data_IF_894966182391
#
_entry.id   IF_894966182391
#
_cell.length_a   1.000
_cell.length_b   1.000
_cell.length_c   1.000
_cell.angle_alpha   90.00
_cell.angle_beta   90.00
_cell.angle_gamma   90.00
#
_symmetry.space_group_name_H-M   'P 1'
#
loop_
_entity.id
_entity.type
_entity.pdbx_description
1 polymer ?
#
# COMPACT_ATOMS: atom_id res chain seq x y z
N UNK A 1 31.75 -48.66 -9.68
CA UNK A 1 30.92 -47.99 -9.79
C UNK A 1 31.27 -46.48 -8.85
N UNK A 2 31.79 -47.19 -7.57
CA UNK A 2 32.03 -46.23 -6.69
C UNK A 2 33.44 -45.25 -6.22
N UNK A 3 34.41 -45.67 -7.36
CA UNK A 3 35.63 -45.25 -7.73
C UNK A 3 35.42 -43.84 -8.73
N UNK A 4 34.13 -43.86 -9.45
CA UNK A 4 34.08 -42.44 -10.06
C UNK A 4 33.40 -40.94 -9.24
N UNK A 5 33.05 -41.22 -8.11
CA UNK A 5 32.42 -40.67 -7.47
C UNK A 5 33.78 -39.59 -6.69
N UNK A 6 34.34 -40.28 -6.14
CA UNK A 6 35.91 -39.90 -5.08
C UNK A 6 36.91 -39.34 -6.33
N UNK A 7 36.50 -39.37 -7.66
CA UNK A 7 37.49 -39.07 -8.70
C UNK A 7 37.71 -37.17 -8.64
N UNK A 8 38.86 -36.73 -8.19
CA UNK A 8 39.48 -35.24 -8.24
C UNK A 8 38.17 -34.30 -9.21
N UNK A 9 38.16 -35.05 -10.50
CA UNK A 9 37.25 -34.27 -11.50
C UNK A 9 35.78 -34.41 -10.99
N UNK A 10 35.37 -35.58 -10.21
CA UNK A 10 33.79 -34.89 -9.52
C UNK A 10 33.88 -34.09 -8.48
N UNK A 11 34.42 -33.91 -7.83
CA UNK A 11 34.43 -32.34 -6.69
C UNK A 11 34.81 -30.92 -7.40
N UNK A 12 35.56 -31.07 -8.69
CA UNK A 12 35.69 -30.03 -9.48
C UNK A 12 34.72 -29.76 -9.98
N UNK A 13 33.61 -30.55 -10.90
CA UNK A 13 32.56 -30.23 -11.03
C UNK A 13 31.38 -30.06 -10.46
N UNK A 14 31.51 -30.61 -9.15
CA UNK A 14 30.19 -30.10 -8.15
C UNK A 14 30.55 -28.89 -7.31
N UNK A 15 31.99 -28.27 -7.13
CA UNK A 15 32.37 -27.11 -6.68
C UNK A 15 32.16 -25.77 -8.50
N UNK A 16 32.34 -26.56 -9.34
CA UNK A 16 31.95 -25.57 -10.46
C UNK A 16 29.95 -25.48 -10.61
N UNK A 17 29.64 -26.03 -10.22
CA UNK A 17 28.07 -26.21 -9.99
C UNK A 17 27.49 -24.88 -9.18
N UNK A 18 28.41 -25.42 -7.52
CA UNK A 18 27.84 -24.26 -6.40
C UNK A 18 28.23 -22.92 -7.03
N UNK A 19 29.29 -23.34 -7.41
CA UNK A 19 29.47 -21.31 -7.71
C UNK A 19 28.82 -20.99 -8.74
N UNK A 20 28.58 -21.82 -9.82
CA UNK A 20 27.64 -21.09 -10.96
C UNK A 20 26.71 -20.82 -10.29
N UNK A 21 26.03 -21.34 -9.80
CA UNK A 21 25.01 -21.19 -8.49
C UNK A 21 24.81 -20.00 -8.15
N UNK A 22 25.78 -19.84 -7.37
CA UNK A 22 26.18 -18.49 -6.49
C UNK A 22 26.30 -17.23 -7.37
N UNK A 23 26.72 -17.28 -8.52
CA UNK A 23 26.85 -16.29 -9.37
C UNK A 23 25.41 -15.89 -9.74
N UNK A 24 24.91 -16.88 -10.21
CA UNK A 24 23.85 -16.64 -10.97
C UNK A 24 22.99 -16.02 -10.00
N UNK A 25 22.29 -16.46 -8.64
CA UNK A 25 21.81 -15.68 -7.37
C UNK A 25 22.53 -14.65 -7.60
N UNK A 26 23.68 -14.48 -7.39
CA UNK A 26 24.30 -12.79 -7.05
C UNK A 26 23.86 -11.98 -8.53
N UNK A 27 24.02 -12.58 -9.30
CA UNK A 27 23.86 -11.77 -10.82
C UNK A 27 22.06 -11.26 -10.54
N UNK A 28 21.03 -12.37 -10.03
CA UNK A 28 19.78 -12.00 -10.08
C UNK A 28 19.39 -10.97 -9.05
N UNK A 29 20.18 -10.67 -7.76
CA UNK A 29 20.13 -9.84 -6.91
C UNK A 29 20.26 -8.61 -7.05
N UNK A 30 21.77 -8.68 -8.10
CA UNK A 30 22.30 -7.48 -8.54
C UNK A 30 21.52 -6.70 -9.82
N UNK A 31 20.88 -7.81 -10.05
CA UNK A 31 19.74 -7.00 -11.56
C UNK A 31 18.63 -6.45 -11.02
N UNK A 32 17.63 -6.64 -10.16
CA UNK A 32 16.52 -6.77 -9.25
C UNK A 32 15.85 -7.48 -9.39
N UNK A 33 15.96 -8.64 -10.13
CA UNK A 33 15.22 -9.44 -10.57
C UNK A 33 14.34 -10.29 -8.98
N UNK A 34 13.01 -10.56 -8.34
CA UNK A 34 12.66 -10.83 -7.44
C UNK A 34 12.87 -12.46 -7.55
N UNK A 35 13.68 -12.54 -6.02
CA UNK A 35 14.15 -13.56 -5.42
C UNK A 35 12.74 -14.15 -5.46
N UNK A 36 12.30 -15.54 -6.36
CA UNK A 36 11.55 -16.20 -6.14
C UNK A 36 11.98 -17.31 -4.80
N UNK A 37 10.96 -16.86 -3.80
CA UNK A 37 10.94 -17.49 -2.90
C UNK A 37 9.62 -19.04 -3.21
N UNK A 38 10.34 -20.14 -2.58
CA UNK A 38 9.85 -21.56 -3.02
C UNK A 38 8.41 -22.03 -3.25
N UNK A 39 8.06 -20.71 -3.15
CA UNK A 39 6.26 -20.98 -2.82
C UNK A 39 6.06 -19.48 -4.18
N UNK A 40 6.36 -18.82 -4.71
CA UNK A 40 6.00 -18.02 -5.96
C UNK A 40 5.36 -16.63 -5.11
N UNK A 41 6.23 -16.47 -3.70
CA UNK A 41 6.45 -14.82 -3.16
C UNK A 41 7.33 -14.38 -3.64
N UNK A 42 7.52 -13.05 -4.72
CA UNK A 42 8.30 -12.40 -5.02
C UNK A 42 8.72 -11.60 -3.99
N UNK A 43 9.65 -12.43 -3.42
CA UNK A 43 10.69 -11.25 -1.83
C UNK A 43 10.82 -10.14 -2.90
N UNK A 44 9.62 -8.79 -2.99
CA UNK A 44 10.66 -7.71 -3.66
C UNK A 44 11.15 -6.83 -2.30
N UNK A 45 12.80 -7.08 -2.80
CA UNK A 45 13.49 -6.41 -1.54
C UNK A 45 12.98 -5.01 -1.18
N UNK A 46 12.60 -4.71 -0.15
CA UNK A 46 12.41 -3.30 0.49
C UNK A 46 13.32 -2.53 0.27
N UNK A 47 13.09 -1.80 -0.95
CA UNK A 47 13.41 -0.23 -1.08
C UNK A 47 12.52 0.83 -0.43
N UNK A 48 12.66 0.17 0.78
CA UNK A 48 11.28 0.93 2.24
C UNK A 48 11.34 2.49 2.15
N UNK A 49 12.62 2.77 1.50
CA UNK A 49 12.73 4.61 1.98
C UNK A 49 11.81 5.43 1.20
N UNK A 50 11.78 4.94 -0.14
CA UNK A 50 10.66 5.60 -0.86
C UNK A 50 9.33 5.45 -1.05
N UNK A 51 9.19 4.08 -0.59
CA UNK A 51 7.46 3.52 -0.15
C UNK A 51 7.07 4.04 0.89
N UNK A 52 7.43 3.79 1.98
CA UNK A 52 7.28 4.64 3.47
C UNK A 52 7.04 6.23 3.63
N UNK A 53 8.14 7.20 2.35
CA UNK A 53 7.83 8.30 2.46
C UNK A 53 6.33 8.52 1.46
N UNK A 54 5.69 7.91 0.20
CA UNK A 54 4.53 8.04 -0.07
C UNK A 54 3.68 7.68 0.80
N UNK A 55 4.18 6.87 1.59
CA UNK A 55 2.92 6.25 2.32
C UNK A 55 2.40 7.10 3.44
N UNK A 56 3.85 7.70 3.73
CA UNK A 56 3.19 9.52 4.72
C UNK A 56 2.83 10.48 4.22
N UNK A 57 3.19 10.77 2.88
CA UNK A 57 2.42 11.59 2.64
C UNK A 57 1.08 11.50 1.74
N UNK A 58 0.77 10.09 1.60
CA UNK A 58 -0.43 9.69 1.37
C UNK A 58 -1.77 9.72 2.41
N UNK A 59 -0.97 9.25 3.70
CA UNK A 59 -1.88 9.54 5.31
C UNK A 59 -2.01 10.90 5.54
N UNK A 60 -0.95 11.81 5.38
CA UNK A 60 -1.31 13.29 5.61
C UNK A 60 -2.01 13.80 4.41
N UNK A 61 -2.48 13.32 3.57
CA UNK A 61 -3.60 13.92 2.52
C UNK A 61 -4.99 13.60 2.80
N UNK A 62 -4.92 11.91 2.97
CA UNK A 62 -5.94 11.83 3.78
C UNK A 62 -6.95 12.13 4.55
N UNK A 63 -5.48 12.99 5.63
CA UNK A 63 -5.91 13.36 6.75
C UNK A 63 -6.42 15.07 6.46
N UNK A 64 -5.93 15.25 5.48
CA UNK A 64 -5.90 16.84 5.12
C UNK A 64 -7.91 16.52 4.38
N UNK A 65 -7.92 15.30 3.59
CA UNK A 65 -9.48 14.91 3.41
C UNK A 65 -10.67 14.73 3.97
N UNK A 66 -9.86 14.23 4.99
CA UNK A 66 -11.28 14.25 6.44
C UNK A 66 -11.48 15.24 6.92
N UNK A 67 -10.76 16.67 6.92
CA UNK A 67 -10.85 17.75 7.50
C UNK A 67 -11.60 18.56 6.74
N UNK A 68 -11.70 18.29 5.55
CA UNK A 68 -12.34 18.85 4.81
C UNK A 68 -13.75 18.66 4.48
N UNK A 69 -13.59 17.12 4.15
CA UNK A 69 -15.42 16.06 4.43
C UNK A 69 -16.02 16.82 5.79
N UNK A 70 -15.49 16.96 6.71
CA UNK A 70 -16.00 17.80 7.97
C UNK A 70 -16.35 18.87 8.25
N UNK A 71 -15.54 19.87 7.78
CA UNK A 71 -15.99 21.35 7.47
C UNK A 71 -17.50 21.20 6.54
N UNK A 72 -17.54 20.22 4.82
CA UNK A 72 -18.49 20.67 4.54
C UNK A 72 -19.76 19.79 4.90
N UNK A 73 -19.52 18.76 6.26
CA UNK A 73 -20.78 17.98 6.79
C UNK A 73 -20.93 19.39 8.19
N UNK A 74 -20.47 20.10 8.72
CA UNK A 74 -20.48 21.11 9.65
C UNK A 74 -21.56 22.07 9.15
N UNK A 75 -20.99 22.53 7.47
CA UNK A 75 -22.28 23.53 6.83
C UNK A 75 -22.92 22.56 6.21
N UNK A 76 -23.43 21.19 5.85
CA UNK A 76 -24.85 20.70 5.24
C UNK A 76 -25.68 20.69 6.79
N UNK A 77 -24.69 20.31 7.99
CA UNK A 77 -26.16 20.29 8.96
C UNK A 77 -26.24 21.68 9.66
N UNK A 78 -25.44 22.66 9.13
CA UNK A 78 -26.19 24.25 9.61
C UNK A 78 -27.51 24.71 8.57
N UNK A 79 -26.64 23.99 7.03
CA UNK A 79 -27.92 24.18 6.27
C UNK A 79 -29.31 23.57 6.13
N UNK A 80 -29.14 21.94 6.77
CA UNK A 80 -30.46 21.11 7.15
C UNK A 80 -30.91 22.02 8.28
N UNK A 81 -30.52 22.65 9.22
CA UNK A 81 -31.23 23.54 10.23
C UNK A 81 -31.91 24.43 9.83
N UNK A 82 -31.32 25.58 8.82
CA UNK A 82 -32.05 27.00 8.81
C UNK A 82 -33.26 26.29 7.33
N UNK A 83 -33.02 25.60 6.58
CA UNK A 83 -33.82 24.92 5.89
C UNK A 83 -35.32 24.35 6.41
N UNK A 84 -34.76 23.67 7.56
CA UNK A 84 -36.12 22.63 8.51
C UNK A 84 -36.45 24.05 9.64
N UNK A 85 -35.85 25.04 9.94
CA UNK A 85 -36.53 25.74 11.07
C UNK A 85 -37.09 26.82 10.58
N UNK A 86 -36.77 27.56 9.24
CA UNK A 86 -37.59 28.22 8.71
C UNK A 86 -38.42 28.03 8.00
N UNK A 87 -39.07 26.61 7.53
CA UNK A 87 -40.34 26.37 6.91
C UNK A 87 -41.41 26.06 8.05
N UNK A 88 -40.40 25.61 9.33
CA UNK A 88 -41.51 25.64 10.58
C UNK A 88 -41.89 26.95 11.00
N UNK A 89 -41.19 27.51 10.98
CA UNK A 89 -41.74 29.46 11.01
C UNK A 89 -42.33 29.96 10.06
N UNK A 90 -42.22 29.37 9.03
CA UNK A 90 -43.33 30.16 8.39
C UNK A 90 -44.63 29.47 8.40
N UNK A 91 -44.78 28.34 8.16
CA UNK A 91 -45.70 27.39 8.51
C UNK A 91 -46.64 28.10 10.08
N UNK A 92 -45.78 28.03 10.98
CA UNK A 92 -46.36 29.09 12.72
C UNK A 92 -46.81 30.36 12.01
N UNK A 93 -45.93 30.72 11.46
CA UNK A 93 -47.01 32.60 10.92
C UNK A 93 -48.26 32.85 10.17
N UNK A 94 -48.13 31.54 9.15
CA UNK A 94 -49.44 31.52 8.52
C UNK A 94 -50.68 31.29 9.13
N UNK A 95 -50.47 30.26 10.26
CA UNK A 95 -51.56 29.86 11.34
C UNK A 95 -51.67 31.10 11.99
N UNK A 96 -51.02 31.63 12.51
CA UNK A 96 -51.33 32.80 13.62
C UNK A 96 -52.06 33.91 12.83
N UNK A 97 -51.78 34.34 10.96
CA UNK A 97 -52.95 35.11 10.64
C UNK A 97 -54.03 34.65 9.77
N UNK A 98 -54.18 33.11 9.98
CA UNK A 98 -55.31 32.43 9.87
C UNK A 98 -56.38 32.42 10.63
N UNK A 99 -56.01 33.09 12.01
CA UNK A 99 -56.79 32.92 12.96
C UNK A 99 -57.62 34.51 13.66
#
# INVERSE_FOLDING_TARGET
>A
MMEFLTSPAFALIGIAGVVGWVVTTWLRVKHGYPLEGGWGQEIKPVHSNETTERLRLLTSENAQLQAELGAIKDRLHTLERIATDEGRRLSREIDDLRH
#
